data_IF_206727997712
#
_entry.id   IF_206727997712
#
_cell.length_a   1.000
_cell.length_b   1.000
_cell.length_c   1.000
_cell.angle_alpha   90.00
_cell.angle_beta   90.00
_cell.angle_gamma   90.00
#
_symmetry.space_group_name_H-M   'P 1'
#
loop_
_entity.id
_entity.type
_entity.pdbx_description
1 polymer ?
#
# COMPACT_ATOMS: atom_id res chain seq x y z
N UNK A 1 -10.43 27.78 -16.05
CA UNK A 1 -10.66 27.50 -14.92
C UNK A 1 -12.17 27.08 -14.17
N UNK A 2 -12.66 28.85 -14.33
CA UNK A 2 -14.24 28.42 -13.54
C UNK A 2 -15.18 27.80 -13.95
N UNK A 3 -15.10 27.65 -15.41
CA UNK A 3 -16.22 26.72 -16.45
C UNK A 3 -15.71 25.17 -15.62
N UNK A 4 -14.84 24.69 -15.75
CA UNK A 4 -14.34 23.52 -15.34
C UNK A 4 -15.03 23.00 -14.15
N UNK A 5 -14.42 24.23 -13.06
CA UNK A 5 -14.82 23.38 -11.55
C UNK A 5 -16.14 23.59 -11.51
N UNK A 6 -17.35 25.08 -12.40
CA UNK A 6 -18.95 25.04 -12.45
C UNK A 6 -19.16 23.53 -12.85
N UNK A 7 -18.88 22.77 -13.97
CA UNK A 7 -18.74 21.92 -14.43
C UNK A 7 -18.93 20.35 -13.67
N UNK A 8 -17.96 20.35 -12.96
CA UNK A 8 -17.27 19.21 -12.17
C UNK A 8 -18.33 19.41 -11.04
N UNK A 9 -18.54 20.48 -10.77
CA UNK A 9 -19.19 20.82 -9.25
C UNK A 9 -20.97 20.11 -9.41
N UNK A 10 -21.85 20.48 -11.01
CA UNK A 10 -22.68 20.37 -11.26
C UNK A 10 -22.99 18.43 -11.45
N UNK A 11 -22.05 17.87 -11.92
CA UNK A 11 -21.74 16.52 -11.92
C UNK A 11 -21.47 15.87 -10.59
N UNK A 12 -20.92 16.58 -9.51
CA UNK A 12 -20.61 15.93 -8.13
C UNK A 12 -22.16 16.00 -7.55
N UNK A 13 -23.00 16.79 -7.57
CA UNK A 13 -24.27 16.92 -7.15
C UNK A 13 -25.01 15.91 -8.27
N UNK A 14 -24.98 15.59 -9.23
CA UNK A 14 -25.72 15.12 -9.94
C UNK A 14 -25.41 13.33 -9.26
N UNK A 15 -24.66 13.19 -9.35
CA UNK A 15 -23.71 11.63 -8.84
C UNK A 15 -24.41 11.87 -7.25
N UNK A 16 -24.02 12.12 -6.47
CA UNK A 16 -24.82 12.35 -5.18
C UNK A 16 -26.30 12.17 -5.12
N UNK A 17 -27.01 12.48 -5.89
CA UNK A 17 -28.31 12.31 -6.11
C UNK A 17 -28.87 11.01 -6.74
N UNK A 18 -27.77 10.30 -7.65
CA UNK A 18 -27.95 8.87 -8.21
C UNK A 18 -27.45 7.48 -7.14
N UNK A 19 -26.09 8.37 -6.64
CA UNK A 19 -25.67 7.40 -5.66
C UNK A 19 -26.90 7.34 -4.26
N UNK A 20 -27.53 8.17 -3.89
CA UNK A 20 -28.51 7.91 -2.81
C UNK A 20 -29.98 7.33 -2.84
N UNK A 21 -30.56 7.49 -4.59
CA UNK A 21 -31.36 6.15 -5.14
C UNK A 21 -30.92 5.20 -5.18
N UNK A 22 -29.75 4.98 -5.73
CA UNK A 22 -28.78 3.55 -6.10
C UNK A 22 -28.63 3.02 -4.32
N UNK A 23 -28.98 2.90 -4.19
CA UNK A 23 -28.34 2.80 -2.32
C UNK A 23 -26.55 2.62 -2.24
N UNK A 24 -25.84 3.62 -3.25
CA UNK A 24 -24.20 3.14 -3.15
C UNK A 24 -23.72 3.15 -1.70
N UNK A 25 -23.21 1.99 -1.02
CA UNK A 25 -22.39 2.16 0.22
C UNK A 25 -20.96 1.92 -0.26
N UNK A 26 -20.58 1.92 1.21
CA UNK A 26 -18.90 1.08 0.97
C UNK A 26 -19.53 -0.44 1.97
N UNK A 27 -18.79 -0.86 1.14
CA UNK A 27 -18.49 -2.33 1.46
C UNK A 27 -17.25 -2.53 2.61
N UNK A 28 -17.77 -3.87 3.84
CA UNK A 28 -16.97 -4.42 4.39
C UNK A 28 -15.36 -5.06 4.61
N UNK A 29 -14.87 -4.71 4.97
CA UNK A 29 -13.57 -5.64 5.12
C UNK A 29 -13.45 -6.49 5.96
N UNK A 30 -13.90 -7.91 5.14
CA UNK A 30 -13.76 -8.85 6.53
C UNK A 30 -12.70 -9.70 6.82
N UNK A 31 -11.75 -9.48 5.80
CA UNK A 31 -10.34 -10.09 6.19
C UNK A 31 -10.07 -11.49 5.57
N UNK A 32 -11.72 -11.83 4.80
CA UNK A 32 -11.81 -13.30 4.60
C UNK A 32 -10.59 -13.76 3.47
N UNK A 33 -9.94 -14.89 3.26
CA UNK A 33 -9.29 -15.66 2.19
C UNK A 33 -9.44 -16.27 1.94
N UNK A 34 -10.87 -16.65 2.09
CA UNK A 34 -11.74 -17.80 1.50
C UNK A 34 -12.59 -17.62 0.54
N UNK A 35 -12.49 -18.74 -0.86
CA UNK A 35 -13.22 -18.81 -2.34
C UNK A 35 -11.46 -19.04 -2.94
N UNK A 36 -12.31 -19.73 -4.28
CA UNK A 36 -11.16 -20.16 -5.05
C UNK A 36 -10.63 -18.76 -5.91
N UNK A 37 -9.55 -18.67 -6.40
CA UNK A 37 -9.42 -17.64 -7.15
C UNK A 37 -10.32 -17.68 -8.81
N UNK A 38 -10.97 -16.69 -8.81
CA UNK A 38 -11.53 -16.47 -9.88
C UNK A 38 -10.67 -15.72 -11.31
N UNK A 39 -10.38 -14.33 -10.70
CA UNK A 39 -9.11 -13.38 -11.53
C UNK A 39 -7.78 -13.13 -10.81
N UNK A 40 -6.94 -12.73 -11.50
CA UNK A 40 -6.10 -12.38 -11.57
C UNK A 40 -5.08 -11.30 -12.24
N UNK A 41 -5.03 -9.71 -11.80
CA UNK A 41 -4.58 -9.04 -12.92
C UNK A 41 -3.24 -8.49 -12.07
N UNK A 42 -2.13 -8.40 -12.56
CA UNK A 42 -0.78 -7.93 -11.86
C UNK A 42 -0.32 -6.63 -13.02
N UNK A 43 -0.03 -5.96 -12.41
CA UNK A 43 0.66 -4.59 -12.81
C UNK A 43 1.85 -4.20 -12.54
N UNK A 44 2.72 -3.63 -13.23
CA UNK A 44 3.83 -3.03 -12.52
C UNK A 44 3.63 -1.67 -12.22
N UNK A 45 4.28 -1.57 -11.27
CA UNK A 45 4.46 -0.07 -10.15
C UNK A 45 4.86 1.32 -10.95
N UNK A 46 6.40 0.00 -11.40
CA UNK A 46 7.13 1.51 -12.25
C UNK A 46 6.79 1.03 -13.96
N UNK A 47 7.05 2.16 -14.82
CA UNK A 47 7.06 1.81 -16.21
C UNK A 47 8.78 1.27 -16.75
N UNK A 48 8.74 0.66 -17.61
CA UNK A 48 9.97 0.20 -18.40
C UNK A 48 11.01 1.42 -19.05
N UNK A 49 10.05 2.38 -19.02
CA UNK A 49 11.07 3.79 -19.82
C UNK A 49 10.58 4.88 -18.65
N UNK A 50 10.77 4.34 -17.60
CA UNK A 50 11.08 5.64 -16.26
C UNK A 50 11.86 6.27 -16.60
N UNK A 51 11.89 7.82 -16.68
CA UNK A 51 12.87 8.66 -16.54
C UNK A 51 14.02 8.75 -15.29
N UNK A 52 15.07 9.15 -15.99
CA UNK A 52 15.84 9.68 -14.51
C UNK A 52 15.87 10.55 -13.69
N UNK A 53 14.87 11.72 -14.04
CA UNK A 53 14.89 12.79 -13.76
C UNK A 53 13.89 12.84 -12.54
N UNK A 54 14.23 13.38 -11.49
CA UNK A 54 14.28 13.18 -9.99
C UNK A 54 12.48 13.75 -9.72
N UNK A 55 12.09 14.81 -10.28
CA UNK A 55 11.10 15.13 -10.44
C UNK A 55 9.78 14.13 -11.04
N UNK A 56 10.36 12.95 -11.86
CA UNK A 56 9.12 12.19 -12.40
C UNK A 56 9.28 11.02 -11.13
N UNK A 57 10.40 10.83 -10.89
CA UNK A 57 10.92 9.32 -9.77
C UNK A 57 10.08 10.35 -8.12
N UNK A 58 9.97 11.28 -8.16
CA UNK A 58 9.13 11.80 -6.80
C UNK A 58 7.52 11.31 -6.94
N UNK A 59 6.76 11.79 -8.40
CA UNK A 59 5.64 11.36 -8.94
C UNK A 59 5.38 10.13 -8.82
N UNK A 60 6.42 9.41 -9.32
CA UNK A 60 5.73 7.69 -9.04
C UNK A 60 6.36 7.33 -7.85
N UNK A 61 7.15 7.71 -7.00
CA UNK A 61 6.93 7.03 -5.53
C UNK A 61 5.24 7.49 -4.62
N UNK A 62 5.18 8.99 -4.66
CA UNK A 62 3.73 9.76 -4.66
C UNK A 62 2.50 8.84 -5.27
N UNK A 63 2.13 7.97 -6.56
CA UNK A 63 1.60 7.04 -7.40
C UNK A 63 1.41 5.72 -6.33
N UNK A 64 2.73 5.64 -5.67
CA UNK A 64 2.79 3.91 -5.37
C UNK A 64 2.17 4.43 -3.74
N UNK A 65 2.45 5.16 -3.14
CA UNK A 65 1.76 6.21 -1.90
C UNK A 65 0.31 6.28 -1.73
N UNK A 66 0.14 6.35 -3.06
CA UNK A 66 -1.38 6.52 -3.28
C UNK A 66 -1.87 5.48 -3.13
N UNK A 67 -1.87 4.33 -4.07
CA UNK A 67 -2.06 2.92 -4.34
C UNK A 67 -2.18 2.24 -2.92
N UNK A 68 -0.99 2.58 -2.18
CA UNK A 68 -1.19 2.06 -0.66
C UNK A 68 -1.95 2.17 0.46
N UNK A 69 -2.70 3.45 0.14
CA UNK A 69 -3.38 4.21 0.96
C UNK A 69 -4.62 3.72 0.18
N UNK A 70 -4.86 3.99 -1.01
CA UNK A 70 -6.26 2.86 -1.43
C UNK A 70 -6.33 1.82 -0.76
N UNK A 71 -5.49 1.09 -0.83
CA UNK A 71 -5.65 -0.62 -1.36
C UNK A 71 -6.03 -1.21 0.37
N UNK A 72 -5.80 -0.36 1.62
CA UNK A 72 -6.01 -0.60 2.85
C UNK A 72 -7.36 -0.54 2.73
N UNK A 73 -8.10 0.72 1.96
CA UNK A 73 -9.80 0.44 1.67
C UNK A 73 -10.34 -0.72 0.64
N UNK A 74 -9.93 -1.43 -0.01
CA UNK A 74 -10.07 -2.06 -0.97
C UNK A 74 -9.45 -4.13 -0.30
N UNK A 75 -8.36 -3.85 -0.02
CA UNK A 75 -8.25 -5.06 0.38
C UNK A 75 -8.62 -6.12 1.39
N UNK A 76 -9.37 -7.45 1.43
CA UNK A 76 -11.20 -7.71 2.10
C UNK A 76 -12.20 -7.49 1.74
N UNK A 77 -12.34 -6.37 0.95
CA UNK A 77 -13.96 -6.32 0.54
C UNK A 77 -14.42 -7.14 0.67
N UNK A 78 -15.70 -7.43 1.23
CA UNK A 78 -16.73 -8.66 0.57
C UNK A 78 -18.08 -7.95 -0.05
N UNK A 79 -18.49 -8.35 -1.31
CA UNK A 79 -19.28 -7.73 -2.22
C UNK A 79 -20.38 -9.08 -2.41
N UNK A 80 -21.41 -8.99 -1.85
CA UNK A 80 -22.53 -9.23 -2.04
C UNK A 80 -22.92 -10.26 -3.47
N UNK A 81 -23.40 -11.22 -3.82
CA UNK A 81 -24.25 -11.34 -5.03
C UNK A 81 -25.75 -10.64 -5.40
N UNK A 82 -25.19 -9.61 -6.69
CA UNK A 82 -26.28 -8.89 -7.03
C UNK A 82 -26.07 -7.06 -6.51
N UNK A 83 -24.91 -7.67 -5.67
CA UNK A 83 -24.38 -6.07 -5.54
C UNK A 83 -23.87 -5.36 -6.02
N UNK A 84 -23.44 -4.05 -6.12
CA UNK A 84 -22.97 -2.76 -6.75
C UNK A 84 -21.38 -2.57 -6.01
N UNK A 85 -20.29 -2.67 -6.46
CA UNK A 85 -19.11 -1.91 -6.18
C UNK A 85 -19.03 -1.06 -6.74
N UNK A 86 -18.41 0.19 -6.08
CA UNK A 86 -18.35 1.66 -6.69
C UNK A 86 -16.97 1.97 -5.40
N UNK A 87 -16.04 2.36 -6.96
CA UNK A 87 -14.63 2.68 -6.70
C UNK A 87 -14.54 3.76 -5.68
N UNK A 88 -15.48 5.22 -6.11
CA UNK A 88 -15.41 6.08 -4.68
C UNK A 88 -16.18 6.05 -3.75
N UNK A 89 -17.03 5.39 -3.58
CA UNK A 89 -17.61 4.42 -2.18
C UNK A 89 -16.79 3.83 -1.14
N UNK A 90 -15.99 3.00 -2.46
CA UNK A 90 -15.08 2.01 -1.76
C UNK A 90 -13.90 3.12 -0.88
N UNK A 91 -13.18 3.66 -1.43
CA UNK A 91 -11.87 4.75 -0.91
C UNK A 91 -11.83 6.08 -0.44
N UNK A 92 -12.89 6.32 -0.74
CA UNK A 92 -13.67 7.90 -0.51
C UNK A 92 -12.68 8.94 -1.59
N UNK A 93 -12.78 10.52 -0.96
CA UNK A 93 -12.24 11.57 -1.76
C UNK A 93 -10.66 11.16 -1.36
N UNK A 94 -9.98 11.18 -2.48
CA UNK A 94 -8.45 11.39 -2.34
C UNK A 94 -8.17 12.70 -1.83
N UNK A 95 -7.72 12.98 -0.86
CA UNK A 95 -7.21 14.38 0.16
C UNK A 95 -6.17 14.11 0.99
N UNK A 96 -5.09 15.30 1.30
CA UNK A 96 -4.02 15.02 1.94
C UNK A 96 -4.42 14.22 3.53
N UNK A 97 -5.36 15.05 3.99
CA UNK A 97 -6.23 14.56 5.61
C UNK A 97 -6.38 12.94 5.71
N UNK A 98 -6.57 12.44 3.92
CA UNK A 98 -6.66 11.13 4.08
C UNK A 98 -5.21 10.17 3.74
N UNK A 99 -3.93 10.73 3.69
CA UNK A 99 -3.19 9.96 3.38
C UNK A 99 -2.40 9.87 2.28
N UNK A 100 -3.23 11.01 1.36
CA UNK A 100 -3.38 10.97 -0.20
C UNK A 100 -1.73 11.94 -0.37
N UNK A 101 -0.95 11.73 -1.35
CA UNK A 101 0.02 12.60 -1.74
C UNK A 101 -0.13 12.44 -3.28
N UNK A 102 0.79 14.24 -3.64
CA UNK A 102 0.92 13.95 -4.82
C UNK A 102 1.33 12.97 -6.06
N UNK A 103 0.99 12.30 -6.82
CA UNK A 103 1.23 11.42 -7.52
C UNK A 103 1.00 11.68 -9.17
N UNK A 104 1.36 10.72 -10.12
CA UNK A 104 1.68 11.16 -11.55
C UNK A 104 0.29 11.26 -12.15
N UNK A 105 -0.51 12.14 -12.12
CA UNK A 105 -1.54 11.99 -13.58
C UNK A 105 -1.09 12.39 -14.74
N UNK A 106 -1.50 11.60 -15.49
CA UNK A 106 -1.26 11.99 -17.23
C UNK A 106 -2.76 12.84 -17.80
N UNK A 107 -2.40 14.13 -17.82
CA UNK A 107 -3.31 15.44 -18.43
C UNK A 107 -3.12 15.92 -19.60
N UNK A 108 -4.14 15.22 -20.73
CA UNK A 108 -3.73 16.08 -22.09
C UNK A 108 -2.19 15.71 -22.81
N UNK A 109 -1.52 14.29 -22.65
CA UNK A 109 -0.60 14.08 -22.54
C UNK A 109 0.64 14.78 -21.81
N UNK A 110 0.63 15.10 -20.72
CA UNK A 110 1.62 15.78 -19.76
C UNK A 110 1.68 15.38 -18.61
N UNK A 111 2.32 14.67 -18.04
CA UNK A 111 2.69 14.59 -16.47
C UNK A 111 2.62 15.31 -15.68
N UNK A 112 1.31 15.89 -14.63
CA UNK A 112 1.40 16.38 -13.72
C UNK A 112 1.23 15.87 -12.38
N UNK A 113 1.24 16.87 -11.12
CA UNK A 113 1.16 15.96 -10.23
C UNK A 113 -0.46 16.90 -9.60
N UNK A 114 -1.13 15.12 -9.05
CA UNK A 114 -2.01 15.49 -8.38
C UNK A 114 -2.28 14.51 -7.11
N UNK A 115 -2.87 15.33 -5.84
CA UNK A 115 -3.50 14.50 -4.93
C UNK A 115 -4.27 13.41 -5.24
N UNK A 116 -3.86 12.07 -4.64
CA UNK A 116 -4.13 10.90 -5.24
C UNK A 116 -3.62 10.21 -6.80
N UNK A 117 -3.03 11.42 -7.44
CA UNK A 117 -2.28 10.84 -8.88
C UNK A 117 -1.76 9.44 -8.87
N UNK A 118 -2.04 8.63 -9.95
CA UNK A 118 -1.97 7.19 -9.85
C UNK A 118 -3.19 5.88 -9.89
N UNK A 119 -4.35 6.54 -9.35
CA UNK A 119 -5.16 6.29 -8.69
C UNK A 119 -6.25 5.28 -9.97
N UNK A 120 -5.81 5.33 -11.25
CA UNK A 120 -6.20 5.11 -12.52
C UNK A 120 -5.63 3.99 -12.72
N UNK A 121 -4.34 3.01 -12.25
CA UNK A 121 -3.64 2.04 -12.31
C UNK A 121 -4.44 0.74 -11.25
N UNK A 122 -4.90 1.60 -10.52
CA UNK A 122 -5.78 0.47 -9.57
C UNK A 122 -7.62 0.56 -10.47
N UNK A 123 -8.05 1.18 -10.52
CA UNK A 123 -8.96 0.86 -11.61
C UNK A 123 -9.33 0.33 -12.48
N UNK A 124 -7.93 0.52 -13.41
CA UNK A 124 -7.89 -0.55 -14.72
C UNK A 124 -7.68 -1.76 -13.60
N UNK A 125 -6.70 -2.09 -12.54
CA UNK A 125 -6.53 -3.52 -12.49
C UNK A 125 -8.35 -4.35 -12.02
N UNK A 126 -8.62 -2.83 -10.96
CA UNK A 126 -10.03 -3.45 -10.74
C UNK A 126 -10.70 -4.17 -11.85
N UNK A 127 -10.94 -3.25 -13.23
CA UNK A 127 -11.81 -3.37 -13.93
C UNK A 127 -11.27 -4.92 -15.38
N UNK A 128 -10.21 -5.22 -15.10
CA UNK A 128 -9.66 -5.89 -15.66
C UNK A 128 -9.96 -7.02 -15.05
N UNK A 129 -9.69 -7.40 -13.35
CA UNK A 129 -10.32 -7.96 -12.88
C UNK A 129 -12.10 -8.58 -12.67
N UNK A 130 -12.94 -7.75 -12.66
CA UNK A 130 -14.24 -7.81 -12.76
C UNK A 130 -14.41 -8.23 -14.30
N UNK A 131 -13.84 -8.26 -15.44
CA UNK A 131 -14.26 -9.05 -16.57
C UNK A 131 -13.91 -10.39 -16.45
N UNK A 132 -12.41 -10.51 -16.03
CA UNK A 132 -11.64 -11.74 -15.97
C UNK A 132 -13.02 -12.84 -15.21
N UNK A 133 -13.58 -12.57 -13.81
CA UNK A 133 -14.53 -12.82 -12.65
C UNK A 133 -16.16 -12.87 -13.41
N UNK A 134 -16.38 -12.79 -14.34
CA UNK A 134 -17.95 -11.97 -15.26
C UNK A 134 -18.52 -11.34 -14.71
N UNK A 135 -18.29 -10.40 -14.01
CA UNK A 135 -18.92 -9.18 -13.27
C UNK A 135 -19.63 -8.55 -14.27
N UNK A 136 -21.03 -7.95 -13.92
CA UNK A 136 -21.69 -7.03 -15.04
C UNK A 136 -20.82 -5.70 -14.96
N UNK A 137 -20.48 -5.28 -15.67
CA UNK A 137 -20.16 -3.41 -15.49
C UNK A 137 -21.24 -2.87 -15.83
N UNK A 138 -21.49 -1.94 -14.71
CA UNK A 138 -22.22 -0.84 -14.75
C UNK A 138 -21.85 0.77 -15.05
N UNK A 139 -20.40 1.10 -14.45
CA UNK A 139 -20.21 2.18 -15.50
C UNK A 139 -19.02 2.29 -15.76
N UNK A 140 -18.12 2.28 -16.79
CA UNK A 140 -16.82 2.43 -16.84
C UNK A 140 -16.87 3.86 -18.22
N UNK A 141 -15.11 4.26 -17.73
CA UNK A 141 -15.02 5.07 -19.03
C UNK A 141 -13.34 5.06 -19.12
N UNK A 142 -12.94 5.52 -20.24
CA UNK A 142 -12.02 5.20 -20.93
C UNK A 142 -11.23 6.13 -20.75
N UNK A 143 -9.77 6.29 -21.12
CA UNK A 143 -8.77 7.43 -21.12
C UNK A 143 -8.81 8.03 -22.62
N UNK A 144 -8.89 9.67 -22.60
CA UNK A 144 -8.47 10.25 -23.48
C UNK A 144 -7.58 9.86 -24.48
N UNK A 145 -6.29 9.14 -23.75
CA UNK A 145 -5.29 9.10 -24.57
C UNK A 145 -4.43 7.52 -23.73
N UNK A 146 -4.26 6.91 -24.38
CA UNK A 146 -3.60 5.38 -23.58
C UNK A 146 -2.14 5.47 -23.54
N UNK A 147 -1.74 5.39 -22.45
CA UNK A 147 -0.18 4.80 -22.47
C UNK A 147 0.22 3.23 -23.24
N UNK A 148 1.15 3.72 -24.53
CA UNK A 148 1.25 2.46 -24.97
C UNK A 148 1.82 1.11 -23.82
N UNK A 149 1.29 -0.34 -24.01
CA UNK A 149 2.38 -1.59 -22.91
C UNK A 149 1.73 -1.42 -21.44
N UNK A 150 0.36 -0.08 -21.24
CA UNK A 150 -0.58 -0.61 -20.10
C UNK A 150 -1.47 -0.99 -20.22
N UNK A 151 -2.22 -1.52 -19.49
CA UNK A 151 -3.36 -2.17 -19.63
C UNK A 151 -5.09 -1.28 -19.90
N UNK A 152 -4.30 -0.57 -20.07
CA UNK A 152 -5.44 0.43 -20.99
C UNK A 152 -5.20 0.16 -22.58
N UNK A 153 -3.83 -0.11 -22.97
CA UNK A 153 -3.28 -0.49 -24.76
C UNK A 153 -4.31 -1.80 -24.74
N UNK A 154 -4.49 -2.61 -23.63
CA UNK A 154 -5.31 -3.92 -23.64
C UNK A 154 -6.78 -4.20 -23.40
N UNK A 155 -7.28 -3.00 -23.86
CA UNK A 155 -9.28 -2.51 -23.64
C UNK A 155 -9.41 -2.96 -22.14
N UNK A 156 -8.18 -2.51 -21.07
CA UNK A 156 -8.26 -3.06 -19.54
C UNK A 156 -8.41 -1.43 -18.88
N UNK A 157 -9.22 -0.15 -19.52
CA UNK A 157 -8.80 0.63 -19.19
C UNK A 157 -10.45 1.56 -18.51
N UNK A 158 -10.28 2.40 -17.04
CA UNK A 158 -11.35 2.52 -16.27
C UNK A 158 -10.67 3.40 -15.56
N UNK A 159 -10.54 4.84 -16.47
CA UNK A 159 -10.43 5.99 -15.73
C UNK A 159 -11.35 6.22 -14.38
N UNK A 160 -10.76 7.10 -13.56
CA UNK A 160 -11.60 7.78 -12.32
C UNK A 160 -11.39 9.27 -11.76
N UNK A 161 -12.08 10.12 -11.87
CA UNK A 161 -12.20 10.99 -11.23
C UNK A 161 -13.10 11.47 -10.38
N UNK A 162 -12.85 12.16 -9.11
CA UNK A 162 -13.62 12.38 -8.20
C UNK A 162 -14.86 13.40 -8.34
N UNK A 163 -16.10 13.17 -7.86
CA UNK A 163 -16.61 11.18 -7.63
C UNK A 163 -17.54 11.32 -9.06
N UNK A 164 -17.55 12.12 -10.23
CA UNK A 164 -18.32 11.73 -11.20
C UNK A 164 -18.06 10.61 -12.18
N UNK A 165 -17.01 10.42 -12.30
CA UNK A 165 -15.84 9.40 -13.36
C UNK A 165 -15.88 8.21 -12.24
N UNK A 166 -16.67 7.35 -12.20
CA UNK A 166 -16.59 5.73 -11.37
C UNK A 166 -16.27 4.70 -12.24
N UNK A 167 -15.82 3.64 -11.29
CA UNK A 167 -15.76 2.89 -11.84
C UNK A 167 -16.80 1.56 -11.34
N UNK A 168 -17.73 1.19 -12.05
CA UNK A 168 -19.00 0.24 -11.07
C UNK A 168 -19.20 -0.89 -11.72
N UNK A 169 -19.04 -2.48 -10.82
CA UNK A 169 -19.30 -3.64 -11.51
C UNK A 169 -20.59 -4.06 -10.19
N UNK A 170 -21.03 -5.50 -10.91
CA UNK A 170 -21.75 -5.68 -10.53
C UNK A 170 -21.44 -7.46 -10.14
N UNK A 171 -21.29 -7.67 -8.82
CA UNK A 171 -21.27 -9.39 -8.64
C UNK A 171 -22.59 -10.25 -8.99
N UNK A 172 -21.94 -11.07 -9.44
CA UNK A 172 -22.82 -12.12 -9.74
C UNK A 172 -22.93 -13.11 -9.02
N UNK A 173 -22.28 -13.05 -7.79
CA UNK A 173 -21.79 -14.18 -6.76
C UNK A 173 -21.40 -13.50 -5.65
N UNK A 174 -21.41 -14.07 -4.32
CA UNK A 174 -20.06 -12.98 -3.58
C UNK A 174 -18.93 -13.35 -3.68
N UNK A 175 -18.30 -12.05 -3.63
CA UNK A 175 -17.15 -11.75 -4.11
C UNK A 175 -16.17 -11.21 -3.28
N UNK A 176 -14.76 -11.79 -2.71
CA UNK A 176 -14.16 -11.48 -2.21
C UNK A 176 -12.45 -10.40 -2.89
N UNK A 177 -13.00 -9.44 -2.87
CA UNK A 177 -11.53 -8.34 -3.68
C UNK A 177 -10.31 -8.58 -2.29
N UNK A 178 -9.29 -9.21 -2.97
CA UNK A 178 -7.95 -9.20 -2.48
C UNK A 178 -7.01 -7.82 -3.07
N UNK A 179 -6.62 -7.09 -2.56
CA UNK A 179 -6.05 -6.37 -3.24
C UNK A 179 -4.56 -5.79 -2.56
N UNK A 180 -3.28 -5.94 -3.05
CA UNK A 180 -2.07 -5.42 -2.43
C UNK A 180 -0.90 -4.88 -3.52
N UNK A 181 0.22 -4.41 -2.90
CA UNK A 181 1.14 -4.72 -3.61
C UNK A 181 2.97 -5.30 -3.17
N UNK A 182 3.52 -6.10 -4.10
CA UNK A 182 4.48 -6.31 -4.08
C UNK A 182 5.45 -5.49 -3.77
N UNK A 183 6.74 -5.71 -4.07
CA UNK A 183 8.00 -4.39 -3.79
C UNK A 183 8.13 -3.63 -5.08
N UNK A 184 7.35 -4.60 -6.32
CA UNK A 184 7.33 -4.03 -8.08
C UNK A 184 5.91 -3.91 -9.02
N UNK A 185 5.12 -4.52 -8.22
CA UNK A 185 3.40 -5.12 -8.61
C UNK A 185 2.25 -4.63 -7.79
N UNK A 186 1.13 -4.50 -8.55
CA UNK A 186 0.23 -4.53 -7.97
C UNK A 186 -0.32 -5.23 -8.57
N UNK A 187 -0.90 -5.79 -7.69
CA UNK A 187 -1.71 -7.18 -7.90
C UNK A 187 -3.65 -7.05 -6.92
N UNK A 188 -4.41 -7.46 -7.92
CA UNK A 188 -5.59 -7.54 -7.66
C UNK A 188 -6.28 -8.61 -7.90
N UNK A 189 -6.58 -9.50 -6.46
CA UNK A 189 -7.22 -10.98 -7.14
C UNK A 189 -8.89 -11.15 -6.87
N UNK A 190 -10.09 -11.43 -7.19
CA UNK A 190 -11.40 -12.05 -7.08
C UNK A 190 -11.66 -13.33 -6.57
N UNK A 191 -11.44 -13.49 -5.60
CA UNK A 191 -11.78 -14.61 -4.97
C UNK A 191 -13.50 -15.15 -4.45
N UNK A 192 -14.08 -16.30 -4.75
CA UNK A 192 -15.75 -16.69 -4.95
C UNK A 192 -15.95 -18.26 -5.08
N UNK A 193 -17.01 -18.57 -5.27
CA UNK A 193 -17.31 -19.82 -6.00
C UNK A 193 -16.93 -20.46 -6.73
N UNK A 194 -16.39 -21.75 -6.83
CA UNK A 194 -15.54 -21.57 -8.70
C UNK A 194 -16.77 -21.62 -9.55
N UNK A 195 -16.42 -20.92 -10.19
CA UNK A 195 -17.53 -20.97 -12.19
C UNK A 195 -16.97 -22.03 -13.04
N UNK A 196 -17.82 -22.92 -12.71
CA UNK A 196 -17.43 -23.81 -14.26
C UNK A 196 -17.79 -23.45 -15.38
N UNK A 197 -17.21 -22.59 -16.34
CA UNK A 197 -17.36 -22.60 -17.71
C UNK A 197 -17.46 -21.03 -17.98
N UNK A 198 -17.07 -20.58 -17.13
CA UNK A 198 -16.59 -18.84 -17.43
C UNK A 198 -15.34 -18.66 -18.49
N UNK A 199 -15.73 -18.25 -19.65
CA UNK A 199 -14.56 -17.78 -20.24
C UNK A 199 -14.59 -15.85 -20.46
N UNK A 200 -13.62 -15.26 -20.17
CA UNK A 200 -13.90 -13.80 -20.21
C UNK A 200 -14.26 -13.45 -21.50
N UNK A 201 -15.23 -12.26 -21.69
CA UNK A 201 -15.72 -11.96 -23.03
C UNK A 201 -14.15 -11.00 -23.42
N UNK A 202 -14.58 -11.32 -24.80
CA UNK A 202 -13.49 -11.01 -26.30
C UNK A 202 -13.96 -9.57 -25.88
N UNK A 203 -12.91 -8.68 -25.95
CA UNK A 203 -13.51 -6.92 -25.30
C UNK A 203 -12.83 -6.72 -27.00
N UNK A 204 -13.89 -6.49 -27.96
CA UNK A 204 -13.39 -5.59 -29.05
C UNK A 204 -11.92 -4.70 -28.71
N UNK A 205 -10.90 -4.48 -29.86
CA UNK A 205 -10.03 -3.42 -29.66
C UNK A 205 -10.62 -2.61 -30.22
N UNK A 206 -11.60 -1.55 -30.08
CA UNK A 206 -11.92 0.18 -30.77
C UNK A 206 -11.61 1.24 -30.24
N UNK A 207 -10.12 1.36 -29.02
CA UNK A 207 -9.98 2.75 -29.09
C UNK A 207 -8.54 2.71 -30.13
N UNK A 208 -8.32 3.83 -30.79
CA UNK A 208 -6.70 4.21 -31.26
C UNK A 208 -6.07 4.39 -30.43
N UNK A 209 -4.77 4.11 -29.83
CA UNK A 209 -3.97 4.28 -29.55
C UNK A 209 -3.48 5.92 -29.67
N UNK A 210 -3.21 7.07 -29.06
CA UNK A 210 -2.70 7.91 -29.07
C UNK A 210 -1.35 7.76 -28.84
N UNK A 211 -0.16 8.05 -29.68
CA UNK A 211 1.18 8.22 -28.89
C UNK A 211 1.29 9.33 -28.25
N UNK A 212 2.03 9.60 -26.48
CA UNK A 212 2.16 10.24 -26.27
C UNK A 212 3.13 11.43 -26.86
N UNK A 213 3.02 12.89 -27.06
CA UNK A 213 3.66 13.73 -27.51
C UNK A 213 5.02 13.77 -27.15
N UNK A 214 6.00 14.14 -27.51
CA UNK A 214 7.69 13.75 -27.54
C UNK A 214 7.92 15.21 -26.54
N UNK A 215 9.24 14.83 -26.00
CA UNK A 215 9.72 15.74 -25.08
C UNK A 215 9.83 17.53 -25.75
N UNK A 216 9.79 17.23 -27.74
CA UNK A 216 9.53 18.81 -28.19
C UNK A 216 8.64 19.28 -27.73
N UNK A 217 7.17 19.13 -27.64
CA UNK A 217 6.06 19.96 -27.40
C UNK A 217 6.26 20.54 -26.62
N UNK A 218 7.35 20.30 -25.00
CA UNK A 218 7.31 21.07 -24.11
C UNK A 218 7.52 22.31 -24.38
N UNK A 219 8.36 22.87 -25.55
CA UNK A 219 8.64 24.22 -25.46
C UNK A 219 7.94 25.12 -25.64
N UNK A 220 6.71 25.26 -26.38
CA UNK A 220 4.87 25.86 -25.99
C UNK A 220 4.19 25.60 -25.00
N UNK A 221 4.40 25.07 -24.06
CA UNK A 221 3.77 24.30 -22.93
C UNK A 221 3.67 25.59 -21.66
N UNK A 222 2.22 26.19 -21.92
CA UNK A 222 1.96 27.15 -20.75
C UNK A 222 1.64 25.87 -19.40
N UNK A 223 2.11 25.00 -18.97
CA UNK A 223 1.58 24.56 -18.18
C UNK A 223 2.89 24.53 -17.11
N UNK A 224 2.92 25.05 -16.28
CA UNK A 224 3.88 25.52 -15.33
C UNK A 224 3.90 24.40 -13.88
N UNK A 225 3.15 23.71 -13.70
CA UNK A 225 2.76 22.78 -12.62
C UNK A 225 3.69 21.55 -12.98
N UNK A 226 3.76 21.28 -14.35
CA UNK A 226 4.44 20.18 -15.28
C UNK A 226 5.78 19.55 -13.84
N UNK A 227 5.63 18.79 -13.73
CA UNK A 227 7.13 18.18 -12.71
C UNK A 227 8.80 18.60 -13.64
N UNK A 228 8.63 18.15 -14.85
CA UNK A 228 9.62 19.03 -15.55
C UNK A 228 9.69 20.52 -15.27
N UNK A 229 9.26 21.26 -15.10
CA UNK A 229 9.76 22.49 -14.49
C UNK A 229 9.58 22.80 -12.94
N UNK A 230 9.82 22.13 -12.30
CA UNK A 230 10.01 21.70 -10.99
C UNK A 230 11.82 21.95 -10.49
N UNK A 231 12.10 22.58 -9.75
CA UNK A 231 13.74 23.40 -10.10
C UNK A 231 14.39 22.37 -8.95
N UNK A 232 13.23 21.63 -7.73
CA UNK A 232 13.21 21.30 -6.94
C UNK A 232 12.59 19.70 -6.66
N UNK A 233 13.04 18.73 -6.94
CA UNK A 233 12.27 17.19 -6.96
C UNK A 233 12.63 16.93 -5.15
N UNK A 234 11.64 16.37 -4.55
CA UNK A 234 11.73 16.02 -2.93
C UNK A 234 12.56 14.67 -3.68
N UNK A 235 13.30 14.19 -2.47
CA UNK A 235 14.43 13.01 -2.36
C UNK A 235 13.58 11.68 -1.96
N UNK A 236 14.21 10.53 -2.77
CA UNK A 236 13.36 9.52 -3.37
C UNK A 236 14.19 8.50 -2.86
N UNK A 237 14.05 7.16 -2.46
CA UNK A 237 14.41 5.60 -2.17
C UNK A 237 15.39 5.86 -0.75
N UNK A 238 14.92 7.04 0.33
CA UNK A 238 15.82 6.78 1.35
C UNK A 238 15.40 5.25 2.02
N UNK A 239 16.33 5.28 2.94
CA UNK A 239 16.31 3.51 3.81
C UNK A 239 15.60 4.25 5.05
N UNK A 240 15.17 3.32 5.73
CA UNK A 240 14.50 3.62 6.50
C UNK A 240 14.21 2.29 7.38
N UNK A 241 14.95 2.45 8.66
CA UNK A 241 15.28 1.63 9.58
C UNK A 241 14.26 1.97 11.26
N UNK A 242 13.99 0.63 11.04
CA UNK A 242 13.31 0.11 12.62
C UNK A 242 13.54 -0.98 13.52
N UNK A 243 13.91 0.25 14.55
CA UNK A 243 14.92 -0.35 15.20
C UNK A 243 13.71 -0.75 16.61
N UNK A 244 13.88 -2.18 17.18
CA UNK A 244 13.42 -2.15 18.78
C UNK A 244 14.91 -2.29 19.62
N UNK A 245 15.08 -3.44 20.23
CA UNK A 245 16.22 -3.30 21.19
C UNK A 245 17.47 -3.35 20.43
N UNK A 246 18.48 -3.32 21.48
CA UNK A 246 20.03 -3.24 20.43
C UNK A 246 20.67 -4.69 20.40
N UNK A 247 21.04 -5.20 19.06
CA UNK A 247 21.95 -6.59 19.23
C UNK A 247 23.32 -6.06 18.70
N UNK A 248 24.28 -6.30 19.51
CA UNK A 248 25.92 -5.77 18.82
C UNK A 248 25.74 -5.95 17.73
N UNK A 249 25.40 -7.11 16.88
CA UNK A 249 25.73 -7.52 15.29
C UNK A 249 25.10 -6.58 14.92
N UNK A 250 23.44 -6.06 14.79
CA UNK A 250 22.79 -5.49 14.16
C UNK A 250 23.27 -3.83 13.99
N UNK A 251 23.70 -3.71 15.82
CA UNK A 251 24.28 -2.22 15.52
C UNK A 251 25.57 -1.71 14.85
N UNK A 252 26.24 -2.69 14.35
CA UNK A 252 27.19 -2.54 13.83
C UNK A 252 27.07 -2.45 12.48
N UNK A 253 25.75 -3.36 12.03
CA UNK A 253 25.31 -3.12 10.80
C UNK A 253 24.78 -2.07 10.26
N UNK A 254 23.95 -1.16 11.63
CA UNK A 254 23.12 0.21 11.09
C UNK A 254 23.98 1.14 10.98
N UNK A 255 25.26 1.05 12.02
CA UNK A 255 25.81 2.21 12.25
C UNK A 255 27.29 1.65 10.69
N UNK A 256 27.20 1.11 9.93
CA UNK A 256 28.20 1.18 8.92
C UNK A 256 27.01 1.46 7.51
N UNK A 257 25.26 0.70 7.60
CA UNK A 257 25.19 1.29 6.42
C UNK A 257 24.40 2.23 6.20
N UNK A 258 24.05 3.18 7.64
CA UNK A 258 23.10 3.94 7.62
C UNK A 258 23.86 5.17 6.91
N UNK A 259 22.74 6.41 6.12
CA UNK A 259 23.77 7.25 5.58
C UNK A 259 22.62 8.70 6.67
N UNK A 260 23.45 10.03 5.92
CA UNK A 260 22.96 10.84 6.85
C UNK A 260 21.39 11.33 6.69
N UNK A 261 20.95 11.24 5.27
CA UNK A 261 19.43 11.41 4.66
C UNK A 261 18.41 9.97 4.98
N UNK A 262 19.29 9.25 5.92
CA UNK A 262 17.87 8.20 6.05
C UNK A 262 16.97 8.37 7.38
N UNK A 263 15.79 7.53 7.44
CA UNK A 263 15.49 7.52 8.83
C UNK A 263 15.63 6.33 9.62
N UNK A 264 15.67 6.89 10.57
CA UNK A 264 15.56 5.85 11.78
C UNK A 264 14.26 6.11 12.77
N UNK A 265 13.92 5.08 13.47
CA UNK A 265 12.96 4.79 14.10
C UNK A 265 13.71 4.11 15.55
N UNK A 266 13.69 4.45 16.77
CA UNK A 266 13.70 3.40 17.61
C UNK A 266 12.74 4.04 18.99
N UNK A 267 13.02 3.15 19.46
CA UNK A 267 12.09 3.23 20.78
C UNK A 267 12.35 4.38 21.88
N UNK A 268 13.66 4.81 22.32
CA UNK A 268 14.59 5.83 22.40
C UNK A 268 15.73 6.24 22.54
N UNK A 269 16.40 7.31 22.48
CA UNK A 269 17.59 7.54 22.68
C UNK A 269 18.28 7.20 24.03
N UNK A 270 18.46 5.62 23.84
CA UNK A 270 19.20 4.65 24.49
C UNK A 270 20.35 5.50 25.41
N UNK A 271 21.43 6.09 24.56
CA UNK A 271 22.23 7.23 25.29
C UNK A 271 22.11 7.78 25.84
N UNK A 272 21.30 9.07 25.87
CA UNK A 272 20.72 9.86 26.44
C UNK A 272 19.92 9.54 27.91
N UNK A 273 19.36 8.35 27.70
CA UNK A 273 18.69 8.29 29.05
C UNK A 273 19.33 6.77 29.70
N UNK A 274 20.82 6.82 29.44
CA UNK A 274 21.11 5.82 29.79
C UNK A 274 20.47 4.01 30.00
N UNK A 275 20.03 3.69 29.04
CA UNK A 275 19.24 2.78 28.92
C UNK A 275 20.18 1.78 27.92
N UNK A 276 20.87 0.63 28.17
CA UNK A 276 21.60 -0.10 26.84
C UNK A 276 21.27 -0.77 25.95
N UNK A 277 20.10 -1.13 26.28
CA UNK A 277 19.07 -2.04 25.70
C UNK A 277 18.53 -1.10 24.38
N UNK A 278 18.52 0.10 24.60
CA UNK A 278 18.01 1.11 23.20
C UNK A 278 19.20 1.62 22.89
N UNK A 279 20.59 1.79 23.12
CA UNK A 279 21.51 2.73 22.83
C UNK A 279 22.18 2.20 21.51
N UNK A 280 21.48 2.37 20.28
CA UNK A 280 22.07 1.97 18.68
C UNK A 280 23.04 3.35 18.55
N UNK A 281 23.68 3.11 17.61
CA UNK A 281 24.65 4.07 17.02
C UNK A 281 23.95 4.76 15.76
N UNK A 282 23.22 5.62 15.95
CA UNK A 282 22.60 6.26 14.76
C UNK A 282 23.23 7.71 14.51
N UNK A 283 24.48 7.72 15.16
CA UNK A 283 25.56 9.27 14.73
C UNK A 283 25.29 9.64 13.45
N UNK A 284 25.26 9.02 12.15
CA UNK A 284 25.41 9.09 11.10
C UNK A 284 24.00 9.86 10.53
N UNK A 285 22.91 9.38 11.37
CA UNK A 285 21.38 9.75 10.75
C UNK A 285 20.96 11.06 11.02
N UNK A 286 20.42 11.93 10.65
CA UNK A 286 19.63 13.26 10.82
C UNK A 286 18.19 13.37 11.06
N UNK A 287 17.62 12.32 10.64
CA UNK A 287 16.19 11.90 10.68
C UNK A 287 16.36 11.08 11.94
N UNK A 288 16.53 11.14 13.00
CA UNK A 288 15.42 9.86 14.22
C UNK A 288 14.89 10.54 14.91
N UNK A 289 13.72 9.21 15.08
CA UNK A 289 12.07 9.60 15.11
C UNK A 289 12.37 8.23 16.39
N UNK A 290 11.44 8.74 18.01
CA UNK A 290 11.53 8.15 19.01
C UNK A 290 9.64 7.88 19.29
N UNK A 291 10.01 6.76 19.82
CA UNK A 291 8.66 6.07 20.95
C UNK A 291 8.50 6.50 21.80
N UNK A 292 8.62 7.49 22.65
CA UNK A 292 8.56 7.39 23.92
C UNK A 292 7.65 7.09 24.63
N UNK A 293 6.15 7.45 24.51
CA UNK A 293 5.42 7.01 24.98
C UNK A 293 5.06 5.35 24.86
N UNK A 294 5.11 4.90 23.59
CA UNK A 294 5.01 3.36 23.34
C UNK A 294 6.31 2.57 24.22
N UNK A 295 7.32 3.22 24.77
CA UNK A 295 8.17 2.86 25.35
C UNK A 295 7.99 2.44 26.94
N UNK A 296 7.23 3.64 27.29
CA UNK A 296 6.79 3.94 28.77
C UNK A 296 5.93 2.52 29.17
N UNK A 297 5.30 2.95 27.98
CA UNK A 297 3.93 1.77 28.50
C UNK A 297 4.07 0.51 28.41
N UNK A 298 5.39 -0.23 27.63
CA UNK A 298 5.88 -1.39 27.55
C UNK A 298 6.17 -1.55 28.32
N UNK A 299 7.38 -0.77 29.53
CA UNK A 299 8.20 -0.92 30.53
C UNK A 299 7.21 -1.33 31.89
N UNK A 300 6.17 -0.32 31.64
CA UNK A 300 5.12 -0.39 33.03
C UNK A 300 3.97 -1.32 32.88
N UNK A 301 3.76 -1.93 31.85
CA UNK A 301 3.37 -3.44 31.72
C UNK A 301 3.75 -4.60 31.87
N UNK A 302 5.32 -4.78 31.50
CA UNK A 302 6.35 -5.39 31.51
C UNK A 302 6.45 -5.73 33.18
N UNK A 303 6.54 -4.58 34.11
CA UNK A 303 6.71 -5.08 35.20
C UNK A 303 5.49 -5.53 36.18
N UNK A 304 4.18 -5.51 35.74
CA UNK A 304 3.20 -6.04 36.27
C UNK A 304 2.89 -7.45 35.29
N UNK A 305 3.52 -7.85 34.50
CA UNK A 305 3.46 -9.02 34.32
C UNK A 305 4.29 -10.62 34.81
N UNK A 306 3.71 -11.32 35.03
CA UNK A 306 4.17 -12.82 35.26
C UNK A 306 5.64 -12.82 34.15
N UNK A 307 6.66 -13.68 34.57
CA UNK A 307 7.65 -13.69 34.07
C UNK A 307 7.37 -14.74 32.92
N UNK A 308 6.65 -15.65 32.57
CA UNK A 308 6.17 -16.66 32.46
C UNK A 308 4.87 -16.83 31.58
N UNK A 309 4.49 -17.67 30.57
CA UNK A 309 2.98 -18.01 30.64
C UNK A 309 2.54 -17.06 28.88
N UNK A 310 1.61 -17.23 28.59
CA UNK A 310 0.56 -17.30 26.96
C UNK A 310 0.64 -15.82 27.20
N UNK A 311 0.12 -14.96 28.90
CA UNK A 311 -0.16 -13.26 28.58
C UNK A 311 1.21 -12.28 29.05
N UNK A 312 2.15 -12.79 29.20
CA UNK A 312 3.46 -11.81 28.66
C UNK A 312 4.01 -11.85 26.81
N UNK A 313 3.86 -13.33 26.61
CA UNK A 313 3.73 -13.25 25.01
C UNK A 313 2.90 -12.55 24.29
N UNK A 314 1.51 -12.32 24.53
CA UNK A 314 0.55 -11.46 24.21
C UNK A 314 0.55 -10.01 24.10
N UNK A 315 1.04 -10.09 25.53
CA UNK A 315 1.99 -8.65 25.46
C UNK A 315 3.16 -8.00 24.97
N UNK A 316 4.18 -8.90 24.83
CA UNK A 316 5.19 -8.47 23.59
C UNK A 316 4.62 -8.29 22.35
N UNK A 317 3.47 -9.03 21.92
CA UNK A 317 2.98 -8.96 20.45
C UNK A 317 2.64 -7.50 20.37
N UNK A 318 1.31 -7.06 21.63
CA UNK A 318 0.81 -6.21 21.08
C UNK A 318 1.98 -4.48 21.57
N UNK A 319 2.63 -5.00 22.24
CA UNK A 319 3.81 -4.07 22.56
C UNK A 319 4.70 -3.66 21.69
N UNK A 320 5.01 -5.02 20.25
CA UNK A 320 5.53 -4.55 19.05
C UNK A 320 4.73 -4.03 17.94
N UNK A 321 3.53 -4.36 18.04
CA UNK A 321 2.45 -3.93 17.28
C UNK A 321 2.20 -2.25 17.46
N UNK A 322 2.20 -1.68 18.67
CA UNK A 322 2.17 -0.55 18.92
C UNK A 322 3.01 0.05 18.31
N UNK A 323 4.49 -0.40 18.60
CA UNK A 323 5.82 0.55 18.30
C UNK A 323 5.81 0.61 16.83
N UNK A 324 5.63 -0.59 15.97
CA UNK A 324 5.33 -0.60 14.73
C UNK A 324 4.54 0.06 14.03
N UNK A 325 3.02 0.47 14.79
CA UNK A 325 2.43 1.20 14.37
C UNK A 325 2.76 2.73 14.18
N UNK A 326 3.34 3.01 15.56
CA UNK A 326 4.04 4.33 15.35
C UNK A 326 5.29 4.57 14.93
N UNK A 327 5.80 3.80 14.32
CA UNK A 327 6.84 4.07 13.08
C UNK A 327 6.47 3.87 11.86
N UNK A 328 5.59 3.35 11.43
CA UNK A 328 4.67 3.47 10.35
C UNK A 328 4.22 4.57 10.02
N UNK A 329 3.45 5.64 10.79
CA UNK A 329 2.88 6.61 10.59
C UNK A 329 4.70 7.54 10.18
N UNK A 330 5.69 7.41 9.89
CA UNK A 330 7.08 8.43 9.51
C UNK A 330 7.27 7.62 8.00
N UNK A 331 6.77 6.11 7.75
CA UNK A 331 7.19 6.12 6.61
C UNK A 331 6.20 6.36 5.52
N UNK A 332 7.16 7.90 4.69
CA UNK A 332 6.46 8.64 4.14
C UNK A 332 6.69 7.82 2.45
N UNK A 333 6.13 8.34 1.38
CA UNK A 333 6.64 8.03 0.33
C UNK A 333 7.52 8.51 -0.43
N UNK A 334 8.56 8.99 0.18
CA UNK A 334 10.23 8.87 -0.29
C UNK A 334 11.14 7.75 0.33
N UNK A 335 10.06 7.20 1.11
CA UNK A 335 11.37 5.83 1.60
C UNK A 335 11.20 4.38 0.91
N UNK A 336 12.10 4.12 0.16
CA UNK A 336 12.21 2.81 -0.82
C UNK A 336 12.16 1.64 -0.14
N UNK A 337 13.43 1.82 0.89
CA UNK A 337 14.17 0.57 1.48
C UNK A 337 13.58 0.76 3.05
N UNK A 338 13.25 -0.74 3.46
CA UNK A 338 12.98 -0.62 5.10
C UNK A 338 13.90 -1.81 5.56
N UNK A 339 14.83 -1.57 6.65
CA UNK A 339 15.93 -2.50 7.65
C UNK A 339 14.93 -2.57 8.85
N UNK A 340 14.15 -3.91 9.07
CA UNK A 340 13.23 -3.86 9.84
C UNK A 340 13.45 -4.91 10.64
N UNK A 341 13.25 -4.53 12.18
CA UNK A 341 13.78 -5.62 13.46
C UNK A 341 12.29 -7.11 13.19
N UNK A 342 12.72 -7.87 13.37
CA UNK A 342 11.71 -9.22 13.34
C UNK A 342 10.34 -8.96 13.85
N UNK A 343 10.53 -8.79 14.86
CA UNK A 343 9.07 -8.53 16.06
C UNK A 343 7.95 -7.58 15.56
N UNK A 344 8.48 -6.51 14.42
CA UNK A 344 7.96 -5.66 14.35
C UNK A 344 7.22 -5.83 12.87
N UNK A 345 8.10 -6.97 12.27
CA UNK A 345 7.88 -7.57 10.51
C UNK A 345 6.13 -7.54 10.80
N UNK A 346 5.21 -8.48 11.41
CA UNK A 346 4.38 -9.26 10.94
C UNK A 346 3.33 -7.78 10.51
N UNK A 347 3.19 -6.93 12.09
CA UNK A 347 2.23 -6.30 11.62
C UNK A 347 2.29 -4.95 10.00
N UNK A 348 3.57 -4.70 10.47
CA UNK A 348 3.56 -3.82 8.82
C UNK A 348 3.57 -4.48 7.49
N UNK A 349 3.65 -5.60 7.15
CA UNK A 349 3.34 -6.62 6.66
C UNK A 349 1.55 -6.60 6.23
N UNK A 350 1.13 -7.11 7.40
CA UNK A 350 -0.16 -7.58 7.05
C UNK A 350 -1.06 -5.90 6.73
N UNK A 351 -0.64 -4.77 7.39
CA UNK A 351 -1.19 -3.50 7.04
C UNK A 351 -1.03 -2.68 6.00
N UNK A 352 0.20 -3.86 5.20
CA UNK A 352 0.45 -3.30 4.17
C UNK A 352 1.10 -1.93 3.62
N UNK A 353 1.88 -1.88 4.65
CA UNK A 353 2.82 -0.20 5.32
C UNK A 353 4.21 -0.64 3.89
N UNK A 354 4.98 -2.24 4.16
CA UNK A 354 5.95 -2.73 2.81
C UNK A 354 5.80 -2.87 1.91
N UNK A 355 4.38 -2.79 1.17
CA UNK A 355 4.16 -2.65 -0.36
C UNK A 355 4.80 -1.72 -1.33
N UNK A 356 5.41 -2.15 -2.50
CA UNK A 356 5.97 -1.38 -3.25
C UNK A 356 7.51 -0.25 -2.37
N UNK A 357 8.00 -1.32 -1.49
CA UNK A 357 9.26 -1.44 -0.96
C UNK A 357 10.41 -2.60 -1.26
N UNK A 358 11.32 -2.79 -1.21
CA UNK A 358 12.41 -3.51 -0.65
C UNK A 358 12.24 -3.57 0.47
N UNK A 359 12.57 -4.73 1.83
CA UNK A 359 13.03 -4.87 3.12
C UNK A 359 13.97 -5.49 3.35
N UNK A 360 14.98 -5.37 3.95
CA UNK A 360 15.07 -6.51 5.18
C UNK A 360 15.12 -6.98 6.27
N UNK A 361 15.34 -7.65 6.87
CA UNK A 361 14.87 -8.22 8.09
C UNK A 361 16.42 -8.39 9.24
N UNK A 362 16.09 -7.88 10.55
CA UNK A 362 16.91 -7.78 11.41
C UNK A 362 16.75 -9.15 12.51
N UNK A 363 17.10 -10.26 12.06
CA UNK A 363 16.65 -11.97 12.34
C UNK A 363 17.06 -12.01 13.97
N UNK A 364 16.52 -11.75 14.98
CA UNK A 364 16.67 -12.09 16.58
C UNK A 364 16.04 -13.51 16.80
N UNK A 365 15.42 -14.12 16.31
CA UNK A 365 15.17 -15.48 16.15
C UNK A 365 15.25 -16.36 14.83
N UNK A 366 15.03 -17.85 14.98
CA UNK A 366 14.54 -18.61 13.72
C UNK A 366 12.97 -17.92 13.44
N UNK A 367 13.48 -18.30 11.69
CA UNK A 367 11.52 -18.51 11.65
C UNK A 367 10.52 -19.13 12.57
N UNK A 368 9.91 -18.36 12.14
CA UNK A 368 8.41 -18.81 13.94
C UNK A 368 7.98 -20.75 13.07
N UNK A 369 8.37 -20.70 11.63
CA UNK A 369 7.63 -22.37 10.93
C UNK A 369 8.92 -23.24 12.03
N UNK A 370 9.95 -22.68 11.52
CA UNK A 370 11.36 -23.56 12.10
C UNK A 370 11.23 -23.77 13.67
N UNK A 371 10.67 -22.89 14.39
CA UNK A 371 10.54 -22.53 16.23
C UNK A 371 9.89 -23.77 16.34
N UNK A 372 8.95 -23.73 15.93
CA UNK A 372 7.13 -24.64 16.08
C UNK A 372 8.00 -25.93 15.73
N UNK A 373 8.89 -26.37 14.25
CA UNK A 373 8.61 -27.76 14.18
C UNK A 373 9.71 -28.28 14.87
N UNK A 374 11.07 -27.80 15.20
CA UNK A 374 11.83 -27.85 16.74
C UNK A 374 11.00 -27.98 17.79
N UNK A 375 10.40 -27.60 18.58
CA UNK A 375 8.93 -27.52 19.80
C UNK A 375 8.31 -28.91 19.62
N UNK A 376 7.35 -28.69 18.55
CA UNK A 376 7.06 -30.30 18.21
C UNK A 376 7.73 -31.26 18.38
N UNK A 377 8.81 -30.93 18.01
CA UNK A 377 9.62 -32.58 18.04
C UNK A 377 10.25 -32.69 19.34
N UNK A 378 10.61 -31.35 19.58
CA UNK A 378 10.99 -31.66 21.02
C UNK A 378 9.89 -32.39 22.39
N UNK A 379 8.24 -31.92 22.03
CA UNK A 379 7.64 -32.67 22.47
C UNK A 379 7.01 -33.81 22.32
N UNK A 380 7.17 -34.30 21.31
CA UNK A 380 7.24 -35.61 21.25
C UNK A 380 8.12 -36.76 21.72
N UNK A 381 9.35 -35.95 21.71
CA UNK A 381 10.28 -36.73 22.57
C UNK A 381 10.36 -36.57 23.93
N UNK A 382 9.93 -35.49 24.34
CA UNK A 382 9.69 -35.64 26.09
C UNK A 382 8.16 -35.18 26.26
N UNK A 383 6.99 -35.34 25.97
CA UNK A 383 5.93 -35.45 26.64
C UNK A 383 5.42 -35.07 27.87
N UNK A 384 6.26 -35.56 28.66
CA UNK A 384 6.36 -35.39 30.16
C UNK A 384 6.57 -33.39 30.31
N UNK A 385 7.63 -32.95 30.08
CA UNK A 385 7.52 -31.11 29.50
C UNK A 385 6.12 -30.55 29.66
N UNK A 386 6.66 -30.05 30.81
CA UNK A 386 5.36 -29.19 31.24
C UNK A 386 5.36 -27.65 30.80
N UNK A 387 6.93 -27.39 30.55
CA UNK A 387 7.03 -25.90 29.97
C UNK A 387 6.85 -26.29 28.20
N UNK A 388 6.77 -27.34 27.59
CA UNK A 388 6.43 -27.16 26.49
C UNK A 388 5.31 -27.22 25.89
N UNK A 389 4.29 -27.44 27.08
CA UNK A 389 3.01 -27.06 26.88
C UNK A 389 1.84 -25.70 27.21
N UNK A 390 3.04 -24.69 27.06
CA UNK A 390 2.99 -23.37 27.29
C UNK A 390 3.40 -22.62 25.70
N UNK A 391 3.49 -23.49 24.67
CA UNK A 391 4.04 -23.30 23.54
C UNK A 391 2.74 -24.09 22.44
#
# INVERSE_FOLDING_TARGET
>A
MLAFELKAAYFRSRRLVTDLRNEARRWPLTGATSGSLLAEVSTRLRGATESDDPGEAALVAGKIENLRVALRRIDGTLIPAGATFSFWRQIGRATRRAGYVEGRELREGCIVPTIGGGLCQLSNALFGAALDAGCEIVERHAHSQVVPGSEAARNRDATVFWNYVDLRFRAKQDLTVRAFLTADRLIVRFLGAPNAGFAPPAIALDEAVVPLPGRASCYGCAQNDCARHRPHAPRTGRTAFLLDGVWPEYDAYVASSAAAGDLTCVPLDGKRWRLPQYAWNVAAVTDVRQAPAQTIVRSLRSRRLCTHGAERQRAILQDAERLARHFAAHLRADVGHVVVMQNLLPWLWRSGHLGGRTFDVLMTSMPMQALHDVLDDAARHHPESTTLADF
#
